data_IF_506062558935
#
_entry.id   IF_506062558935
#
_cell.length_a   1.000
_cell.length_b   1.000
_cell.length_c   1.000
_cell.angle_alpha   90.00
_cell.angle_beta   90.00
_cell.angle_gamma   90.00
#
_symmetry.space_group_name_H-M   'P 1'
#
loop_
_entity.id
_entity.type
_entity.pdbx_description
1 polymer ?
#
# COMPACT_ATOMS: atom_id res chain seq x y z
N UNK A 1 -42.04 -59.45 -55.74
CA UNK A 1 -41.58 -60.59 -55.03
C UNK A 1 -40.58 -60.16 -54.28
N UNK A 2 -40.35 -59.10 -53.21
CA UNK A 2 -40.34 -59.86 -51.76
C UNK A 2 -38.89 -59.71 -51.89
N UNK A 3 -38.27 -58.80 -50.63
CA UNK A 3 -38.30 -58.35 -49.26
C UNK A 3 -36.91 -59.14 -49.09
N UNK A 4 -36.38 -57.69 -48.22
CA UNK A 4 -35.81 -57.82 -46.93
C UNK A 4 -35.18 -58.57 -46.08
N UNK A 5 -33.62 -58.66 -45.29
CA UNK A 5 -33.64 -58.07 -44.73
C UNK A 5 -32.00 -58.22 -44.04
N UNK A 6 -31.48 -56.80 -43.74
CA UNK A 6 -30.45 -56.21 -42.30
C UNK A 6 -29.83 -57.55 -42.24
N UNK A 7 -28.17 -57.20 -42.06
CA UNK A 7 -27.55 -56.73 -40.73
C UNK A 7 -26.07 -56.02 -40.60
N UNK A 8 -26.48 -55.16 -39.92
CA UNK A 8 -25.09 -54.17 -39.14
C UNK A 8 -24.88 -53.49 -39.72
N UNK A 9 -25.16 -51.78 -39.64
CA UNK A 9 -23.82 -50.58 -39.98
C UNK A 9 -23.28 -50.77 -38.61
N UNK A 10 -22.13 -50.35 -38.75
CA UNK A 10 -20.63 -50.09 -37.34
C UNK A 10 -20.70 -48.34 -36.91
N UNK A 11 -21.11 -48.09 -36.23
CA UNK A 11 -21.38 -46.57 -35.19
C UNK A 11 -19.87 -45.68 -36.16
N UNK A 12 -20.60 -44.95 -36.27
CA UNK A 12 -19.51 -43.41 -36.66
C UNK A 12 -19.42 -42.69 -35.37
N UNK A 13 -18.20 -42.90 -34.38
CA UNK A 13 -17.96 -42.44 -32.93
C UNK A 13 -16.37 -42.25 -33.16
N UNK A 14 -15.62 -42.62 -34.36
CA UNK A 14 -14.28 -42.83 -34.32
C UNK A 14 -13.32 -41.93 -35.12
N UNK A 15 -14.16 -40.34 -34.94
CA UNK A 15 -13.51 -39.16 -35.28
C UNK A 15 -13.84 -37.86 -34.45
N UNK A 16 -13.19 -37.69 -33.28
CA UNK A 16 -13.51 -36.51 -32.35
C UNK A 16 -11.98 -36.42 -31.45
N UNK A 17 -10.80 -35.90 -32.07
CA UNK A 17 -10.15 -35.54 -31.17
C UNK A 17 -10.68 -34.47 -30.16
N UNK A 18 -10.19 -35.21 -28.92
CA UNK A 18 -10.73 -34.01 -28.02
C UNK A 18 -9.28 -32.92 -27.25
N UNK A 19 -9.71 -31.98 -27.50
CA UNK A 19 -8.46 -31.00 -26.68
C UNK A 19 -8.39 -31.64 -25.06
N UNK A 20 -6.90 -31.90 -24.68
CA UNK A 20 -6.74 -32.05 -23.31
C UNK A 20 -7.30 -30.77 -22.76
N UNK A 21 -7.84 -30.66 -21.75
CA UNK A 21 -8.32 -29.20 -21.08
C UNK A 21 -7.10 -29.14 -20.06
N UNK A 22 -5.72 -28.65 -20.24
CA UNK A 22 -5.00 -28.44 -19.31
C UNK A 22 -5.89 -27.47 -18.03
N UNK A 23 -6.28 -27.78 -16.90
CA UNK A 23 -6.42 -26.81 -15.79
C UNK A 23 -5.11 -25.57 -15.42
N UNK A 24 -5.56 -24.68 -16.07
CA UNK A 24 -4.26 -23.57 -15.40
C UNK A 24 -4.56 -24.11 -13.83
N UNK A 25 -3.28 -24.64 -13.26
CA UNK A 25 -3.48 -24.12 -10.99
C UNK A 25 -2.97 -22.71 -11.29
N UNK A 26 -4.31 -22.74 -10.87
CA UNK A 26 -3.95 -21.50 -10.43
C UNK A 26 -3.70 -21.44 -8.90
N UNK A 27 -2.63 -20.75 -8.70
CA UNK A 27 -2.05 -20.37 -7.01
C UNK A 27 -3.55 -19.05 -6.45
N UNK A 28 -3.44 -19.39 -5.12
CA UNK A 28 -4.61 -18.36 -5.00
C UNK A 28 -3.66 -17.34 -4.79
N UNK A 29 -5.07 -16.43 -5.81
CA UNK A 29 -4.95 -15.03 -5.87
C UNK A 29 -5.64 -14.72 -4.74
N UNK A 30 -5.22 -13.74 -3.76
CA UNK A 30 -6.28 -13.32 -2.45
C UNK A 30 -7.47 -12.43 -3.47
N UNK A 31 -8.23 -12.94 -2.53
CA UNK A 31 -10.03 -12.82 -3.56
C UNK A 31 -10.45 -11.43 -2.97
N UNK A 32 -11.17 -10.55 -3.66
CA UNK A 32 -11.57 -9.26 -3.20
C UNK A 32 -12.21 -8.91 -1.73
N UNK A 33 -12.60 -9.78 -0.91
CA UNK A 33 -13.20 -9.51 0.23
C UNK A 33 -12.07 -9.38 1.58
N UNK A 34 -10.48 -9.70 1.18
CA UNK A 34 -9.67 -9.80 2.27
C UNK A 34 -9.00 -8.39 2.95
N UNK A 35 -9.02 -7.67 1.92
CA UNK A 35 -8.42 -6.16 2.91
C UNK A 35 -8.96 -5.30 3.62
N UNK A 36 -10.66 -5.39 3.44
CA UNK A 36 -11.56 -4.69 4.39
C UNK A 36 -11.85 -5.99 5.34
N UNK A 37 -11.75 -7.29 4.88
CA UNK A 37 -12.76 -7.90 6.35
C UNK A 37 -11.47 -8.34 6.84
N UNK A 38 -9.88 -8.08 6.30
CA UNK A 38 -8.55 -8.64 7.82
C UNK A 38 -8.87 -6.89 8.13
N UNK A 39 -8.91 -5.78 7.65
CA UNK A 39 -9.25 -4.54 8.35
C UNK A 39 -10.65 -4.88 9.71
N UNK A 40 -11.60 -5.68 9.35
CA UNK A 40 -13.17 -5.62 9.92
C UNK A 40 -12.71 -7.32 11.16
N UNK A 41 -12.18 -8.10 10.66
CA UNK A 41 -11.71 -9.29 11.65
C UNK A 41 -10.70 -9.49 12.43
N UNK A 42 -9.80 -8.11 12.51
CA UNK A 42 -9.16 -7.88 13.65
C UNK A 42 -9.98 -6.70 14.77
N UNK A 43 -11.04 -6.19 14.13
CA UNK A 43 -11.28 -5.55 15.44
C UNK A 43 -12.84 -6.35 16.13
N UNK A 44 -12.56 -7.55 15.82
CA UNK A 44 -13.32 -8.38 16.65
C UNK A 44 -12.58 -9.71 17.68
N UNK A 45 -11.45 -9.50 17.42
CA UNK A 45 -10.56 -9.67 18.69
C UNK A 45 -10.77 -8.37 20.06
N UNK A 46 -10.98 -9.24 20.68
CA UNK A 46 -11.33 -7.98 22.20
C UNK A 46 -10.48 -7.71 23.02
N UNK A 47 -9.68 -6.37 23.01
CA UNK A 47 -9.18 -5.90 23.88
C UNK A 47 -9.94 -5.32 25.16
N UNK A 48 -9.87 -6.25 26.02
CA UNK A 48 -10.16 -5.73 27.03
C UNK A 48 -9.31 -4.52 27.85
N UNK A 49 -10.20 -3.39 27.35
CA UNK A 49 -8.98 -2.57 28.58
C UNK A 49 -9.34 -2.86 29.60
N UNK A 50 -7.94 -2.56 30.22
CA UNK A 50 -8.22 -2.71 31.95
C UNK A 50 -8.13 -1.44 32.16
N UNK A 51 -9.27 -1.01 32.84
CA UNK A 51 -9.81 0.24 33.47
C UNK A 51 -9.04 0.43 34.98
N UNK A 52 -7.85 1.33 35.17
CA UNK A 52 -7.33 1.71 36.02
C UNK A 52 -8.35 2.96 36.59
N UNK A 53 -8.25 3.48 37.90
CA UNK A 53 -8.98 4.09 38.54
C UNK A 53 -7.87 5.53 38.88
N UNK A 54 -8.67 6.42 39.10
CA UNK A 54 -7.86 7.74 39.15
C UNK A 54 -7.12 7.91 40.93
N UNK A 55 -6.29 7.95 40.66
CA UNK A 55 -5.22 8.30 41.91
C UNK A 55 -5.69 10.02 42.22
N UNK A 56 -5.67 9.94 43.57
CA UNK A 56 -5.95 11.56 44.15
C UNK A 56 -4.80 12.21 44.23
N UNK A 57 -5.02 14.03 44.10
CA UNK A 57 -3.58 14.98 43.77
C UNK A 57 -3.00 14.95 44.89
N UNK A 58 -1.60 14.67 45.51
CA UNK A 58 -1.08 15.45 46.83
C UNK A 58 0.21 16.27 45.74
N UNK A 59 -0.05 17.54 46.54
CA UNK A 59 1.02 18.84 46.78
C UNK A 59 2.97 18.20 46.46
N UNK A 60 3.45 18.94 46.60
CA UNK A 60 4.39 19.83 46.77
C UNK A 60 5.48 20.03 45.58
N UNK A 61 5.45 21.09 45.50
CA UNK A 61 6.71 21.82 44.61
C UNK A 61 8.33 21.60 45.59
N UNK A 62 8.94 21.23 44.78
CA UNK A 62 10.73 21.18 45.24
C UNK A 62 10.97 19.74 44.07
N UNK A 63 10.95 19.48 43.25
CA UNK A 63 11.74 18.55 42.33
C UNK A 63 12.16 18.76 40.99
N UNK A 64 11.75 19.78 40.83
CA UNK A 64 11.61 20.48 39.12
C UNK A 64 13.00 20.76 38.49
N UNK A 65 13.95 20.18 39.35
CA UNK A 65 15.16 20.87 38.46
C UNK A 65 16.72 19.72 38.65
N UNK A 66 15.97 18.05 39.14
CA UNK A 66 17.21 16.92 39.17
C UNK A 66 17.09 16.25 38.01
N UNK A 67 17.62 15.97 37.29
CA UNK A 67 17.56 15.08 35.69
C UNK A 67 16.41 15.27 35.00
N UNK A 68 17.17 15.98 34.30
CA UNK A 68 16.84 15.65 32.32
C UNK A 68 18.02 14.91 31.79
N UNK A 69 18.14 13.50 31.90
CA UNK A 69 18.97 12.59 31.32
C UNK A 69 18.61 12.40 29.94
N UNK A 70 18.89 12.52 28.65
CA UNK A 70 18.72 11.81 27.29
C UNK A 70 18.48 10.63 27.99
N UNK A 71 16.89 9.86 27.61
CA UNK A 71 16.75 8.52 27.46
C UNK A 71 17.58 7.86 25.86
N UNK A 72 18.63 6.79 26.18
CA UNK A 72 19.26 6.81 24.92
C UNK A 72 18.50 6.20 23.97
N UNK A 73 18.35 6.63 22.88
CA UNK A 73 17.17 6.63 21.50
C UNK A 73 17.45 4.50 21.66
N UNK A 74 16.42 3.90 21.83
CA UNK A 74 16.48 2.37 21.62
C UNK A 74 17.04 2.14 20.37
N UNK A 75 17.72 1.15 20.43
CA UNK A 75 18.08 0.39 18.96
C UNK A 75 17.51 0.34 18.44
N UNK A 76 17.12 0.09 16.76
CA UNK A 76 16.31 -0.67 16.21
C UNK A 76 16.10 -2.23 16.57
N UNK A 77 14.89 -2.42 16.38
CA UNK A 77 13.84 -3.53 17.39
C UNK A 77 14.34 -4.74 16.51
N UNK A 78 15.46 -5.43 16.55
CA UNK A 78 15.94 -6.51 15.76
C UNK A 78 15.05 -7.92 16.33
N UNK A 79 13.58 -7.96 15.46
CA UNK A 79 12.81 -9.24 15.46
C UNK A 79 14.13 -10.72 15.06
N UNK A 80 13.84 -11.67 15.90
CA UNK A 80 14.70 -12.93 15.67
C UNK A 80 14.48 -13.67 14.37
N UNK A 81 12.99 -13.41 14.54
CA UNK A 81 12.27 -14.09 12.89
C UNK A 81 12.11 -13.60 11.65
N UNK A 82 12.79 -12.63 11.59
CA UNK A 82 12.73 -11.27 10.61
C UNK A 82 13.94 -11.71 9.52
N UNK A 83 14.21 -11.90 9.25
CA UNK A 83 15.67 -11.42 8.53
C UNK A 83 15.70 -11.23 7.08
N UNK A 84 16.77 -10.59 6.46
CA UNK A 84 16.52 -10.03 5.53
C UNK A 84 16.43 -11.05 3.86
N UNK A 85 16.98 -12.28 4.14
CA UNK A 85 16.40 -13.75 3.17
C UNK A 85 14.78 -13.47 3.60
N UNK A 86 14.09 -13.04 4.19
CA UNK A 86 12.69 -13.31 4.15
C UNK A 86 12.66 -12.16 3.22
N UNK A 87 13.00 -10.91 3.33
CA UNK A 87 12.39 -9.66 2.69
C UNK A 87 13.15 -10.09 0.79
N UNK A 88 14.66 -10.16 1.22
CA UNK A 88 14.73 -10.56 -0.46
C UNK A 88 13.83 -11.93 -1.20
N UNK A 89 13.17 -12.89 -0.44
CA UNK A 89 12.36 -13.50 -1.26
C UNK A 89 10.81 -12.77 -1.52
N UNK A 90 10.55 -11.90 -0.43
CA UNK A 90 8.98 -11.29 -0.74
C UNK A 90 9.52 -10.70 -2.45
N UNK A 91 10.59 -9.78 -1.96
CA UNK A 91 10.68 -8.90 -3.10
C UNK A 91 10.83 -9.60 -4.79
N UNK A 92 11.27 -10.99 -4.40
CA UNK A 92 11.75 -11.92 -5.84
C UNK A 92 10.03 -12.41 -5.93
N UNK A 93 9.28 -12.43 -5.26
CA UNK A 93 7.63 -13.10 -5.67
C UNK A 93 7.39 -11.63 -6.22
N UNK A 94 7.06 -10.97 -6.11
CA UNK A 94 6.78 -9.03 -6.56
C UNK A 94 6.91 -9.58 -8.11
N UNK A 95 9.28 -9.22 -8.23
CA UNK A 95 9.26 -9.28 -8.89
C UNK A 95 8.58 -10.73 -10.27
N UNK A 96 8.47 -11.75 -9.74
CA UNK A 96 7.91 -12.52 -10.21
C UNK A 96 6.23 -12.37 -10.58
N UNK A 97 5.47 -11.32 -10.33
CA UNK A 97 4.23 -10.64 -10.09
C UNK A 97 4.30 -10.01 -11.84
N UNK A 98 5.25 -9.60 -12.01
CA UNK A 98 5.60 -8.52 -13.30
C UNK A 98 6.14 -6.95 -12.91
N UNK A 99 6.57 -6.80 -11.72
CA UNK A 99 7.18 -5.58 -11.48
C UNK A 99 8.49 -5.69 -11.80
N UNK A 100 9.13 -4.69 -13.58
CA UNK A 100 10.56 -5.04 -13.61
C UNK A 100 11.23 -3.93 -13.04
N UNK A 101 10.77 -2.82 -13.05
CA UNK A 101 11.87 -1.86 -12.02
C UNK A 101 12.52 -2.64 -11.11
N UNK A 102 13.80 -2.57 -11.76
CA UNK A 102 14.89 -2.99 -10.67
C UNK A 102 15.13 -1.63 -9.73
N UNK A 103 15.40 -0.48 -9.63
CA UNK A 103 15.07 0.44 -9.12
C UNK A 103 14.10 0.31 -7.73
N UNK A 104 12.91 0.21 -7.77
CA UNK A 104 11.85 0.01 -7.22
C UNK A 104 12.25 -1.11 -6.33
N UNK A 105 12.16 -2.34 -6.76
CA UNK A 105 12.46 -3.70 -6.28
C UNK A 105 13.60 -3.26 -5.36
N UNK A 106 14.60 -2.65 -5.65
CA UNK A 106 15.71 -2.41 -4.52
C UNK A 106 15.24 -1.60 -3.25
N UNK A 107 14.52 -0.22 -3.74
CA UNK A 107 13.54 0.13 -2.78
C UNK A 107 12.58 -0.60 -1.72
N UNK A 108 12.07 -1.41 -2.55
CA UNK A 108 11.20 -2.53 -1.05
C UNK A 108 12.48 -3.35 -0.52
N UNK A 109 13.44 -3.97 -1.05
CA UNK A 109 14.67 -4.61 -0.06
C UNK A 109 15.63 -3.66 0.99
N UNK A 110 15.18 -2.21 0.74
CA UNK A 110 16.28 -1.33 1.57
C UNK A 110 15.38 -0.90 2.83
N UNK A 111 14.30 -0.91 2.32
CA UNK A 111 12.96 -0.84 3.77
C UNK A 111 12.30 -1.97 4.08
N UNK A 112 12.75 -1.97 5.97
CA UNK A 112 12.32 -3.24 6.28
C UNK A 112 10.90 -3.13 7.07
N UNK A 113 9.57 -3.58 6.29
CA UNK A 113 8.54 -3.71 6.27
C UNK A 113 7.54 -3.82 7.80
N UNK A 114 8.49 -4.79 7.99
CA UNK A 114 8.34 -5.56 9.43
C UNK A 114 8.58 -4.23 10.49
N UNK A 115 9.14 -2.63 10.51
CA UNK A 115 9.46 -2.22 11.28
C UNK A 115 8.35 -1.01 11.51
N UNK A 116 6.80 -1.23 10.60
CA UNK A 116 5.53 -0.58 10.28
C UNK A 116 4.38 -1.07 10.64
N UNK A 117 4.58 -1.82 11.57
CA UNK A 117 3.62 -3.00 11.85
C UNK A 117 3.83 -3.04 13.54
N UNK A 118 2.70 -3.44 13.68
CA UNK A 118 2.88 -4.19 15.59
C UNK A 118 3.79 -5.74 15.39
N UNK A 119 4.55 -5.72 16.71
CA UNK A 119 5.06 -6.63 16.94
C UNK A 119 4.38 -8.01 16.62
N UNK A 120 3.16 -8.32 17.18
CA UNK A 120 2.19 -9.43 17.06
C UNK A 120 1.92 -9.90 15.28
N UNK A 121 2.43 -9.37 14.24
CA UNK A 121 2.11 -9.14 12.97
C UNK A 121 3.80 -9.18 12.26
N UNK A 122 4.60 -9.23 12.90
CA UNK A 122 5.74 -8.77 12.27
C UNK A 122 6.24 -10.17 11.72
N UNK A 123 6.01 -11.13 11.92
CA UNK A 123 6.25 -12.75 11.64
C UNK A 123 5.63 -12.64 9.74
N UNK A 124 4.32 -12.01 9.90
CA UNK A 124 3.87 -12.05 8.50
C UNK A 124 3.80 -10.62 7.83
N UNK A 125 5.28 -9.66 8.08
CA UNK A 125 4.96 -8.95 7.22
C UNK A 125 5.91 -8.54 5.69
N UNK A 126 6.26 -10.14 5.47
CA UNK A 126 6.55 -10.12 4.19
C UNK A 126 5.70 -11.52 3.07
N UNK A 127 4.55 -11.26 3.75
CA UNK A 127 3.80 -11.81 2.83
C UNK A 127 3.17 -10.86 1.84
N UNK A 128 2.82 -11.74 0.63
CA UNK A 128 2.01 -10.65 -0.24
C UNK A 128 0.46 -10.03 -0.14
N UNK A 129 0.39 -9.67 1.07
CA UNK A 129 -1.07 -9.38 1.45
C UNK A 129 -1.09 -8.26 1.90
N UNK A 130 -2.36 -7.20 2.33
CA UNK A 130 -2.79 -6.35 2.89
C UNK A 130 -2.99 -6.51 4.74
N UNK A 131 -1.99 -5.95 5.15
CA UNK A 131 -2.40 -6.40 6.93
C UNK A 131 -2.78 -5.43 7.72
N UNK A 132 -3.53 -5.41 8.44
CA UNK A 132 -4.62 -4.45 9.28
C UNK A 132 -3.36 -3.71 10.10
N UNK A 133 -3.37 -2.15 10.52
CA UNK A 133 -2.31 -0.99 11.22
C UNK A 133 -3.48 -0.73 11.94
N UNK A 134 -4.17 -0.70 12.34
CA UNK A 134 -5.08 -0.26 13.12
C UNK A 134 -6.17 1.25 12.49
N UNK A 135 -7.45 1.73 13.40
CA UNK A 135 -7.60 2.63 12.79
C UNK A 135 -9.07 2.35 11.72
N UNK A 136 -9.08 0.67 11.24
CA UNK A 136 -9.75 0.67 10.63
C UNK A 136 -8.88 0.58 9.11
N UNK A 137 -7.89 0.75 8.89
CA UNK A 137 -6.71 1.04 8.44
C UNK A 137 -5.31 -0.24 8.26
N UNK A 138 -5.15 -0.21 6.52
CA UNK A 138 -3.80 -1.40 6.20
C UNK A 138 -2.88 -1.00 5.56
N UNK A 139 -1.72 -1.75 5.74
CA UNK A 139 -0.42 -2.00 4.84
C UNK A 139 -0.92 -2.02 3.72
N UNK A 140 -1.06 -1.62 2.10
CA UNK A 140 -0.68 -1.93 1.27
C UNK A 140 0.41 -3.70 1.13
N UNK A 141 -0.38 -3.98 0.53
CA UNK A 141 -0.15 -5.54 -0.50
C UNK A 141 1.68 -5.30 -0.80
N UNK A 142 2.70 -5.48 -0.71
CA UNK A 142 3.82 -5.42 -1.46
C UNK A 142 4.05 -4.72 -2.80
N UNK A 143 3.62 -6.32 -3.82
CA UNK A 143 3.16 -5.73 -5.16
C UNK A 143 2.50 -4.51 -5.41
N UNK A 144 1.51 -4.33 -4.85
CA UNK A 144 0.68 -3.13 -5.08
C UNK A 144 1.57 -2.20 -4.79
N UNK A 145 1.88 -1.78 -3.64
CA UNK A 145 3.18 -0.63 -3.48
C UNK A 145 4.25 -0.73 -4.80
N UNK A 146 4.45 -1.15 -4.78
CA UNK A 146 5.87 -1.82 -6.27
C UNK A 146 5.36 -1.36 -7.19
N UNK A 147 4.42 -1.68 -7.65
CA UNK A 147 3.45 -1.71 -9.44
C UNK A 147 3.05 -0.41 -9.14
N UNK A 148 1.97 0.64 -8.66
CA UNK A 148 2.27 2.13 -8.17
C UNK A 148 3.11 3.27 -8.52
N UNK A 149 4.41 2.58 -7.38
CA UNK A 149 5.97 3.20 -7.84
C UNK A 149 6.06 2.87 -9.35
N UNK A 150 6.20 1.75 -9.03
CA UNK A 150 6.72 1.26 -10.75
C UNK A 150 6.20 2.44 -11.89
N UNK A 151 4.80 2.74 -12.34
CA UNK A 151 3.92 2.92 -13.13
C UNK A 151 4.40 4.11 -12.79
N UNK A 152 4.21 5.20 -11.69
CA UNK A 152 4.81 6.40 -11.59
C UNK A 152 5.75 6.91 -12.13
N UNK A 153 7.05 6.38 -12.10
CA UNK A 153 8.20 6.35 -12.31
C UNK A 153 8.70 6.38 -13.74
N UNK A 154 7.98 5.02 -14.71
CA UNK A 154 8.31 4.78 -15.65
C UNK A 154 9.48 5.17 -16.28
N UNK A 155 10.65 4.66 -15.49
CA UNK A 155 11.65 4.86 -15.56
C UNK A 155 12.57 5.88 -15.25
N UNK A 156 11.91 7.24 -15.15
CA UNK A 156 12.04 8.03 -14.95
C UNK A 156 12.68 8.71 -13.41
N UNK A 157 13.27 9.72 -13.29
CA UNK A 157 13.60 10.13 -12.41
C UNK A 157 12.58 11.08 -11.21
N UNK A 158 12.17 10.99 -10.12
CA UNK A 158 11.23 12.00 -9.44
C UNK A 158 12.03 12.92 -8.34
N UNK A 159 11.59 14.19 -8.79
CA UNK A 159 12.19 15.37 -7.84
C UNK A 159 11.42 15.03 -6.67
N UNK A 160 9.97 15.53 -7.13
CA UNK A 160 8.84 15.69 -6.16
C UNK A 160 7.75 14.75 -6.15
N UNK A 161 7.74 14.03 -5.25
CA UNK A 161 5.78 13.11 -4.88
C UNK A 161 5.61 13.58 -3.70
N UNK A 162 4.25 13.32 -3.65
CA UNK A 162 2.79 13.79 -3.08
C UNK A 162 2.35 11.83 -2.90
N UNK A 163 2.54 11.34 -1.70
CA UNK A 163 1.48 10.60 -1.14
C UNK A 163 0.22 11.04 -0.56
N UNK A 164 -0.66 10.71 -0.76
CA UNK A 164 -2.01 10.68 -0.33
C UNK A 164 -2.75 9.53 0.70
N UNK A 165 -2.55 9.76 2.06
CA UNK A 165 -2.91 8.32 2.50
C UNK A 165 -1.55 7.68 2.94
N UNK A 166 -0.97 8.54 4.40
CA UNK A 166 0.63 7.88 4.55
C UNK A 166 0.36 6.69 5.61
N UNK A 167 -0.73 6.55 6.44
CA UNK A 167 -0.92 4.98 7.24
C UNK A 167 -0.15 4.52 8.26
N UNK A 168 1.03 3.72 8.05
CA UNK A 168 1.81 3.62 8.85
C UNK A 168 3.36 4.08 8.34
N UNK A 169 3.29 4.43 7.67
CA UNK A 169 4.62 5.31 6.85
C UNK A 169 5.50 4.11 6.11
N UNK A 170 5.01 3.08 5.73
CA UNK A 170 5.90 2.53 5.31
C UNK A 170 6.08 2.59 3.42
N UNK A 171 5.05 2.75 2.79
CA UNK A 171 4.97 3.49 1.17
C UNK A 171 5.88 5.15 1.31
N UNK A 172 5.79 5.87 2.28
CA UNK A 172 6.40 6.91 2.15
C UNK A 172 8.08 6.34 2.14
N UNK A 173 8.24 5.77 3.32
CA UNK A 173 9.94 4.91 3.35
C UNK A 173 10.28 4.38 1.99
N UNK A 174 9.87 3.59 1.21
CA UNK A 174 9.89 3.19 -0.03
C UNK A 174 9.70 4.51 -0.92
N UNK A 175 9.31 4.87 -1.13
CA UNK A 175 9.52 6.58 -2.18
C UNK A 175 10.68 7.49 -1.44
N UNK A 176 10.74 7.45 -0.50
CA UNK A 176 12.17 8.34 0.05
C UNK A 176 13.67 7.55 -0.84
N UNK A 177 13.60 6.51 -1.16
CA UNK A 177 14.25 5.87 -1.66
C UNK A 177 14.80 6.13 -3.20
N UNK A 178 13.52 6.80 -3.62
CA UNK A 178 13.39 6.40 -5.20
C UNK A 178 13.38 8.41 -5.59
N UNK A 179 12.53 9.08 -4.41
CA UNK A 179 12.93 10.56 -4.95
C UNK A 179 13.44 11.71 -4.16
N UNK A 180 13.80 12.51 -4.73
CA UNK A 180 14.82 13.74 -4.00
C UNK A 180 14.14 14.33 -2.74
N UNK A 181 12.22 14.69 -2.75
CA UNK A 181 11.49 15.02 -2.14
C UNK A 181 10.39 14.21 -2.31
N UNK A 182 9.87 14.04 -0.73
CA UNK A 182 8.83 13.09 -0.52
C UNK A 182 7.85 14.02 0.29
N UNK A 183 6.81 14.03 -0.26
CA UNK A 183 5.16 14.99 0.94
C UNK A 183 4.42 13.95 1.18
N UNK A 184 3.97 13.49 2.38
CA UNK A 184 2.77 12.49 2.16
C UNK A 184 2.29 12.60 3.37
N UNK A 185 0.75 12.95 3.24
CA UNK A 185 -0.46 13.75 3.86
C UNK A 185 -1.27 12.05 4.77
N UNK A 186 -1.85 12.61 5.67
CA UNK A 186 -2.49 11.50 6.39
C UNK A 186 -3.72 12.53 7.15
N UNK A 187 -4.42 12.37 7.11
CA UNK A 187 -6.06 12.33 7.84
C UNK A 187 -6.27 11.93 8.78
N UNK A 188 -5.98 11.06 9.64
CA UNK A 188 -6.02 10.27 10.64
C UNK A 188 -4.85 10.69 11.98
N UNK A 189 -5.27 11.25 12.47
CA UNK A 189 -4.10 12.35 13.46
C UNK A 189 -3.39 10.76 14.67
N UNK A 190 -4.08 9.69 15.01
CA UNK A 190 -2.95 8.75 15.34
C UNK A 190 -2.08 8.05 14.39
N UNK A 191 -2.97 7.75 13.05
CA UNK A 191 -2.06 7.19 12.26
C UNK A 191 -0.86 7.93 11.80
N UNK A 192 -1.10 9.31 11.57
CA UNK A 192 0.21 10.36 11.40
C UNK A 192 0.96 10.41 12.42
N UNK A 193 0.59 9.98 13.84
CA UNK A 193 2.03 10.18 15.17
C UNK A 193 2.24 8.31 14.65
N UNK A 194 1.57 7.68 14.01
CA UNK A 194 2.08 6.27 14.26
C UNK A 194 3.48 6.12 13.14
N UNK A 195 3.25 6.76 11.78
CA UNK A 195 4.21 7.18 10.84
C UNK A 195 5.50 7.67 11.17
N UNK A 196 5.33 8.89 12.24
CA UNK A 196 6.11 9.72 12.99
C UNK A 196 7.10 8.71 13.80
N UNK A 197 6.64 7.81 14.28
CA UNK A 197 7.10 6.71 15.43
C UNK A 197 7.77 6.05 14.57
N UNK A 198 7.19 5.24 13.34
CA UNK A 198 8.10 4.37 12.62
C UNK A 198 9.22 4.79 11.77
N UNK A 199 8.98 6.19 11.14
CA UNK A 199 10.10 6.77 10.57
C UNK A 199 11.62 7.43 11.50
N UNK A 200 11.01 7.66 12.87
CA UNK A 200 12.15 8.24 13.64
C UNK A 200 13.56 7.61 13.46
N UNK A 201 13.66 6.02 13.54
CA UNK A 201 14.83 5.78 13.94
C UNK A 201 15.46 5.62 12.12
N UNK A 202 15.12 5.41 11.43
CA UNK A 202 15.08 5.36 9.62
C UNK A 202 15.70 7.12 9.35
N UNK A 203 15.25 7.79 9.96
CA UNK A 203 16.32 9.08 9.73
C UNK A 203 16.52 9.79 8.26
N UNK A 204 15.10 9.20 7.92
CA UNK A 204 14.39 9.67 6.78
C UNK A 204 14.65 11.40 6.46
N UNK A 205 15.36 11.59 5.81
CA UNK A 205 15.80 13.21 5.49
C UNK A 205 14.94 14.37 4.58
N UNK A 206 14.80 13.31 3.34
CA UNK A 206 13.66 14.07 2.53
C UNK A 206 12.20 13.53 2.45
N UNK A 207 11.80 13.15 3.44
CA UNK A 207 9.96 13.30 3.77
C UNK A 207 10.09 13.67 4.89
N UNK A 208 8.86 14.44 4.18
CA UNK A 208 8.10 15.66 5.44
C UNK A 208 6.21 15.05 5.37
N UNK A 209 6.01 14.62 6.19
CA UNK A 209 4.74 14.02 6.78
C UNK A 209 3.70 15.31 7.12
N UNK A 210 2.59 15.30 6.37
CA UNK A 210 1.41 16.17 6.81
C UNK A 210 0.29 15.64 7.51
N UNK A 211 -0.58 16.22 8.70
CA UNK A 211 -1.80 15.84 9.14
C UNK A 211 -2.49 16.93 8.47
N UNK A 212 -3.28 16.29 7.69
CA UNK A 212 -4.18 17.08 6.55
C UNK A 212 -5.05 16.23 5.90
N UNK A 213 -6.19 17.25 4.84
CA UNK A 213 -7.05 16.27 3.71
C UNK A 213 -6.02 16.28 2.90
N UNK A 214 -5.80 14.75 2.63
CA UNK A 214 -5.42 14.83 1.66
C UNK A 214 -6.02 15.12 -0.02
N UNK A 215 -6.92 14.89 0.11
CA UNK A 215 -8.17 14.97 -1.36
C UNK A 215 -7.85 17.11 -2.00
N UNK A 216 -7.20 18.04 -0.76
CA UNK A 216 -7.08 19.28 -1.19
C UNK A 216 -4.93 19.17 -1.87
N UNK A 217 -4.20 18.38 -1.41
CA UNK A 217 -3.10 18.10 -1.97
C UNK A 217 -2.51 18.73 -0.64
N UNK A 218 -1.10 19.80 -1.67
CA UNK A 218 -0.14 20.49 -0.92
C UNK A 218 0.38 21.39 -2.14
N UNK A 219 -0.76 22.79 -2.27
CA UNK A 219 -0.37 23.33 -3.39
C UNK A 219 1.01 24.27 -2.94
N UNK A 220 1.27 24.66 -1.56
CA UNK A 220 2.61 24.80 -0.85
C UNK A 220 3.89 24.28 -1.85
N UNK A 221 3.47 23.14 -2.09
CA UNK A 221 4.71 22.60 -2.74
C UNK A 221 4.89 22.20 -3.70
N UNK A 222 3.20 21.82 -4.78
CA UNK A 222 3.44 21.60 -5.96
C UNK A 222 4.46 22.48 -6.88
N UNK A 223 4.80 22.22 -8.09
CA UNK A 223 3.97 20.70 -8.93
C UNK A 223 4.60 20.01 -8.03
N UNK A 224 4.27 18.08 -8.74
CA UNK A 224 5.14 17.04 -8.40
C UNK A 224 4.85 16.31 -9.58
N UNK A 225 6.11 15.74 -9.83
CA UNK A 225 6.44 14.89 -10.67
C UNK A 225 5.76 13.68 -10.76
N UNK A 226 4.94 13.02 -9.44
CA UNK A 226 4.51 11.97 -9.55
C UNK A 226 3.31 12.27 -7.91
N UNK A 227 2.31 11.51 -7.95
CA UNK A 227 1.13 11.60 -7.10
C UNK A 227 0.52 10.43 -6.83
N UNK A 228 0.82 9.58 -5.35
CA UNK A 228 0.26 8.75 -5.20
C UNK A 228 -1.16 8.29 -4.53
N UNK A 229 -2.12 7.78 -4.71
CA UNK A 229 -3.14 7.73 -3.53
C UNK A 229 -3.09 6.26 -2.90
N UNK A 230 -2.88 6.41 -1.76
CA UNK A 230 -2.95 5.24 -1.45
C UNK A 230 -4.37 4.52 -0.44
N UNK A 231 -5.66 5.37 -1.39
CA UNK A 231 -6.94 5.18 -0.71
C UNK A 231 -7.70 5.13 -2.06
N UNK A 232 -8.88 4.71 -2.26
CA UNK A 232 -9.93 4.83 -3.15
C UNK A 232 -10.90 5.98 -2.89
N UNK A 233 -10.80 6.75 -4.18
CA UNK A 233 -12.06 7.65 -4.52
C UNK A 233 -12.79 6.94 -5.26
N UNK A 234 -14.17 7.91 -5.30
CA UNK A 234 -14.81 7.50 -6.61
C UNK A 234 -14.57 8.44 -7.95
N UNK A 235 -13.71 8.87 -7.64
CA UNK A 235 -13.04 9.70 -8.99
C UNK A 235 -11.59 10.45 -7.98
N UNK A 236 -10.17 10.67 -9.33
CA UNK A 236 -9.35 11.80 -8.33
C UNK A 236 -9.53 13.05 -8.42
N UNK A 237 -9.31 13.20 -6.95
CA UNK A 237 -9.49 14.91 -6.68
C UNK A 237 -9.01 16.09 -7.42
N UNK A 238 -9.91 16.78 -8.50
CA UNK A 238 -9.16 17.69 -9.01
C UNK A 238 -7.57 18.63 -8.85
N UNK A 239 -7.39 18.57 -7.64
CA UNK A 239 -6.82 19.25 -6.98
C UNK A 239 -5.35 19.20 -7.19
N UNK A 240 -5.51 17.35 -7.06
CA UNK A 240 -4.14 16.58 -7.12
C UNK A 240 -3.90 16.51 -8.79
N UNK A 241 -5.02 16.44 -10.00
CA UNK A 241 -4.61 16.88 -11.13
C UNK A 241 -3.77 18.23 -11.36
N UNK A 242 -4.48 19.00 -10.62
CA UNK A 242 -4.23 20.37 -10.88
C UNK A 242 -2.40 20.83 -10.41
N UNK A 243 -2.22 19.99 -9.52
CA UNK A 243 -0.56 19.99 -8.69
C UNK A 243 0.29 19.16 -9.26
N UNK A 244 -0.31 18.27 -10.50
CA UNK A 244 0.71 17.59 -11.16
C UNK A 244 1.77 18.05 -12.14
N UNK A 245 2.98 18.00 -12.22
CA UNK A 245 3.39 18.98 -12.90
C UNK A 245 3.09 18.36 -14.55
N UNK A 246 3.70 19.22 -15.65
CA UNK A 246 3.14 18.61 -17.16
C UNK A 246 4.64 17.21 -16.93
N UNK A 247 3.63 16.29 -18.15
CA UNK A 247 4.74 15.34 -18.01
C UNK A 247 4.92 14.28 -17.06
N UNK A 248 4.19 14.54 -14.99
CA UNK A 248 4.42 14.13 -14.30
C UNK A 248 2.49 13.16 -14.52
N UNK A 249 2.95 12.14 -13.08
CA UNK A 249 1.94 10.57 -13.59
C UNK A 249 1.18 11.05 -11.79
N UNK A 250 0.12 10.91 -11.81
CA UNK A 250 -0.77 10.50 -10.76
C UNK A 250 -1.33 9.26 -10.49
N UNK A 251 -1.12 8.24 -9.93
CA UNK A 251 -1.52 6.77 -9.80
C UNK A 251 -2.47 6.40 -8.61
N UNK A 252 -3.47 6.21 -8.63
CA UNK A 252 -4.75 6.24 -7.71
C UNK A 252 -5.61 5.33 -8.09
N UNK A 253 -6.24 4.62 -6.85
CA UNK A 253 -7.21 3.52 -7.05
C UNK A 253 -8.32 4.57 -7.01
N UNK A 254 -9.13 4.02 -8.07
CA UNK A 254 -10.27 4.42 -8.19
C UNK A 254 -12.15 3.76 -8.82
N UNK A 255 -13.01 3.90 -7.81
CA UNK A 255 -14.28 3.06 -8.02
C UNK A 255 -15.06 2.95 -6.50
N UNK A 256 -15.72 2.50 -6.90
CA UNK A 256 -16.70 1.69 -5.53
C UNK A 256 -16.76 0.41 -5.30
N UNK A 257 -17.64 -0.13 -5.31
CA UNK A 257 -17.75 -2.01 -5.27
C UNK A 257 -16.38 -2.71 -5.81
N UNK A 258 -16.11 -2.04 -7.08
CA UNK A 258 -15.03 -2.61 -8.16
C UNK A 258 -14.03 -1.08 -8.47
N UNK A 259 -12.93 -1.91 -8.16
CA UNK A 259 -12.28 -0.35 -7.56
C UNK A 259 -10.86 -1.08 -9.05
N UNK A 260 -10.19 -0.22 -9.93
CA UNK A 260 -8.87 -0.14 -10.48
C UNK A 260 -8.14 0.99 -10.33
N UNK A 261 -6.67 0.41 -10.40
CA UNK A 261 -5.75 1.52 -10.63
C UNK A 261 -5.78 2.08 -11.81
N UNK A 262 -6.00 3.31 -11.99
CA UNK A 262 -5.90 4.51 -12.68
C UNK A 262 -4.51 4.74 -12.67
N UNK A 263 -3.71 5.02 -13.78
CA UNK A 263 -2.91 6.57 -14.28
C UNK A 263 -3.32 7.52 -14.93
N UNK A 264 -2.88 8.60 -14.31
CA UNK A 264 -3.01 9.76 -15.03
C UNK A 264 -1.97 10.73 -15.19
N UNK A 265 -1.68 10.49 -16.84
CA UNK A 265 -0.24 11.67 -17.42
C UNK A 265 -0.63 13.44 -17.41
N UNK A 266 -0.56 13.89 -16.92
CA UNK A 266 -0.31 15.33 -17.19
C UNK A 266 0.23 15.92 -18.56
N UNK A 267 -0.51 15.93 -19.66
CA UNK A 267 -0.10 16.17 -21.36
C UNK A 267 0.48 17.86 -21.37
N UNK A 268 -0.12 18.62 -21.02
CA UNK A 268 -0.31 20.55 -20.97
C UNK A 268 -0.56 20.99 -19.62
N UNK A 269 -0.91 22.33 -20.40
CA UNK A 269 -1.50 22.77 -18.88
C UNK A 269 -2.95 22.74 -18.34
N UNK A 270 -3.87 22.52 -19.57
CA UNK A 270 -5.11 21.76 -19.04
C UNK A 270 -5.26 21.15 -19.78
N UNK A 271 -4.83 19.47 -19.96
CA UNK A 271 -4.72 18.20 -20.94
C UNK A 271 -3.83 17.18 -19.71
N UNK A 272 -5.00 16.11 -19.81
CA UNK A 272 -4.64 15.07 -19.04
C UNK A 272 -4.99 13.79 -19.69
N UNK A 273 -4.38 12.52 -19.85
CA UNK A 273 -4.37 11.24 -20.27
C UNK A 273 -4.91 10.27 -19.01
N UNK A 274 -5.62 9.56 -19.11
CA UNK A 274 -6.08 8.50 -18.69
C UNK A 274 -6.24 7.03 -18.69
N UNK A 275 -5.43 6.12 -17.94
CA UNK A 275 -5.37 5.00 -18.38
C UNK A 275 -5.80 4.11 -17.33
N UNK A 276 -6.27 2.92 -17.40
CA UNK A 276 -7.19 1.95 -16.18
C UNK A 276 -6.11 0.78 -16.44
N UNK A 277 -5.90 0.73 -15.51
CA UNK A 277 -4.28 -0.70 -15.24
C UNK A 277 -5.38 -1.66 -14.79
N UNK A 278 -5.15 -2.47 -13.63
CA UNK A 278 -5.17 -3.49 -12.72
C UNK A 278 -6.59 -3.47 -12.07
N UNK A 279 -7.24 -4.47 -11.88
CA UNK A 279 -7.94 -4.40 -10.86
C UNK A 279 -6.90 -4.34 -9.25
N UNK A 280 -7.72 -3.26 -8.42
CA UNK A 280 -6.89 -3.31 -6.89
C UNK A 280 -8.16 -2.92 -5.87
N UNK A 281 -8.08 -3.29 -4.37
CA UNK A 281 -8.68 -2.66 -3.41
C UNK A 281 -8.07 -2.37 -2.30
N UNK A 282 -8.58 -1.16 -1.98
CA UNK A 282 -8.52 -0.17 -0.92
C UNK A 282 -9.14 0.20 -0.30
N UNK A 283 -8.88 1.31 1.00
CA UNK A 283 -9.66 1.62 2.09
C UNK A 283 -10.00 2.91 1.05
N UNK A 284 -11.29 3.86 1.25
CA UNK A 284 -12.21 4.79 1.14
C UNK A 284 -11.17 6.10 1.35
N UNK A 285 -10.85 6.92 0.10
CA UNK A 285 -9.92 8.46 0.50
C UNK A 285 -11.28 9.11 1.22
N UNK A 286 -11.14 9.63 2.11
CA UNK A 286 -12.67 10.43 2.94
C UNK A 286 -11.51 12.31 3.13
N UNK A 287 -12.85 13.18 2.98
CA UNK A 287 -12.31 14.54 3.34
C UNK A 287 -12.24 14.56 4.77
N UNK A 288 -11.41 15.91 5.18
CA UNK A 288 -11.45 16.46 6.68
C UNK A 288 -10.37 15.87 7.13
N UNK A 289 -10.19 15.81 8.61
CA UNK A 289 -9.12 15.06 9.15
C UNK A 289 -10.19 14.79 10.52
N UNK A 290 -9.18 13.72 11.46
CA UNK A 290 -9.88 13.24 12.35
C UNK A 290 -8.67 12.06 13.34
#
# INVERSE_FOLDING_TARGET
MTDKNRTFPLPLSSVVDKPQKKQPVFSPVATPQTATQNARSAAQGGYQAVRQAPAAPSRLHSHALERAQPVPAAAPRQNPLVSDAVRRAMVARVARQGVKDTVVLGALEAVPRHMFMDEALASQAYIDASLPIGHHQTISQPYIVARMIEVMRNGGQLRRVLEIGTGCGYQAAVLSCLAQEVYSIERIKPLHELAKANLRPLRVANLRLHYGDGMLGLPQAAPFDGIILAAAGMEVPPALLEQLAVGGRLVAPVGARTQHLQLVTRLGKAEWASQTLEDCHFVPLRPGTV
#
